data_IF_492794634841
#
_entry.id   IF_492794634841
#
_cell.length_a   1.000
_cell.length_b   1.000
_cell.length_c   1.000
_cell.angle_alpha   90.00
_cell.angle_beta   90.00
_cell.angle_gamma   90.00
#
_symmetry.space_group_name_H-M   'P 1'
#
loop_
_entity.id
_entity.type
_entity.pdbx_description
1 polymer ?
#
# COMPACT_ATOMS: atom_id res chain seq x y z
N UNK A 1 11.22 5.71 5.52
CA UNK A 1 10.59 6.43 4.65
C UNK A 1 9.42 6.93 5.36
N UNK A 2 8.97 8.18 4.71
CA UNK A 2 7.83 8.58 5.50
C UNK A 2 6.47 8.37 5.57
N UNK A 3 5.60 8.25 5.89
CA UNK A 3 4.33 8.35 5.74
C UNK A 3 3.52 8.45 5.20
N UNK A 4 4.25 9.92 4.43
CA UNK A 4 3.25 9.96 3.07
C UNK A 4 1.88 10.57 3.09
N UNK A 5 1.05 11.29 4.58
CA UNK A 5 0.23 11.68 5.11
C UNK A 5 -1.02 10.62 4.96
N UNK A 6 -0.31 9.01 5.49
CA UNK A 6 -0.96 8.24 6.05
C UNK A 6 -0.86 8.42 7.29
N UNK A 7 -2.06 8.74 8.22
CA UNK A 7 -2.43 8.52 9.47
C UNK A 7 -2.14 7.44 10.24
N UNK A 8 -2.66 6.38 9.76
CA UNK A 8 -2.23 5.19 10.31
C UNK A 8 -0.56 4.89 10.24
N UNK A 9 0.66 5.04 9.21
CA UNK A 9 1.72 5.06 9.29
C UNK A 9 2.22 6.22 10.41
N UNK A 10 1.86 7.30 10.31
CA UNK A 10 2.24 7.87 11.79
C UNK A 10 2.39 7.61 12.99
N UNK A 11 0.95 7.18 13.13
CA UNK A 11 0.83 6.71 14.29
C UNK A 11 1.82 5.50 14.53
N UNK A 12 2.26 4.77 13.85
CA UNK A 12 3.10 3.64 13.97
C UNK A 12 4.47 4.02 14.23
N UNK A 13 5.18 5.11 13.35
CA UNK A 13 5.93 5.51 13.24
C UNK A 13 6.19 6.53 14.90
N UNK A 14 5.30 7.13 15.30
CA UNK A 14 5.19 7.64 16.28
C UNK A 14 5.20 6.50 17.62
N UNK A 15 4.68 5.74 17.40
CA UNK A 15 4.52 4.38 18.79
C UNK A 15 5.92 3.53 18.57
N UNK A 16 6.79 3.51 18.00
CA UNK A 16 8.17 2.78 17.31
C UNK A 16 8.70 3.60 17.85
N UNK A 17 8.39 5.32 17.56
CA UNK A 17 9.94 6.29 17.62
C UNK A 17 10.96 6.24 16.29
N UNK A 18 10.59 5.39 15.39
CA UNK A 18 11.12 5.32 13.90
C UNK A 18 10.59 4.87 12.77
N UNK A 19 10.84 5.23 11.63
CA UNK A 19 10.31 4.62 9.97
C UNK A 19 10.60 3.04 9.61
N UNK A 20 11.69 2.50 10.35
CA UNK A 20 12.82 1.32 10.12
C UNK A 20 11.55 -0.01 10.37
N UNK A 21 11.17 0.42 9.38
CA UNK A 21 9.47 -0.84 8.78
C UNK A 21 10.07 -1.28 7.69
N UNK A 22 9.18 -2.47 7.10
CA UNK A 22 9.24 -3.05 5.58
C UNK A 22 7.42 -2.93 5.65
N UNK A 23 7.47 -2.28 4.56
CA UNK A 23 5.57 -2.34 4.43
C UNK A 23 5.37 -2.25 2.51
N UNK A 24 3.87 -3.24 2.39
CA UNK A 24 3.95 -3.25 1.02
C UNK A 24 2.49 -2.23 0.56
N UNK A 25 3.14 -1.86 -0.34
CA UNK A 25 2.12 -0.52 -0.70
C UNK A 25 0.78 -0.82 -1.91
N UNK A 26 -0.29 -0.82 -1.42
CA UNK A 26 -1.24 -1.00 -2.59
C UNK A 26 -1.75 0.47 -3.08
N UNK A 27 -1.66 0.78 -4.82
CA UNK A 27 -1.54 1.61 -5.22
C UNK A 27 -3.19 1.83 -5.23
N UNK A 28 -3.96 2.74 -4.97
CA UNK A 28 -5.96 3.05 -5.08
C UNK A 28 -5.71 4.08 -5.60
N UNK A 29 -4.93 5.12 -6.43
CA UNK A 29 -4.99 5.76 -7.24
C UNK A 29 -4.80 7.31 -6.78
N UNK A 30 -5.04 8.20 -7.32
CA UNK A 30 -5.04 9.50 -6.87
C UNK A 30 -5.64 10.60 -7.22
N UNK A 31 -7.40 9.93 -7.81
CA UNK A 31 -7.90 10.79 -8.91
C UNK A 31 -8.74 11.78 -7.94
N UNK A 32 -8.31 12.59 -7.43
CA UNK A 32 -9.48 13.82 -6.35
C UNK A 32 -8.62 14.95 -6.50
N UNK A 33 -9.62 15.71 -6.58
CA UNK A 33 -9.27 17.39 -6.23
C UNK A 33 -8.54 17.34 -4.67
N UNK A 34 -7.69 18.51 -4.76
CA UNK A 34 -7.08 18.56 -3.59
C UNK A 34 -7.68 19.28 -2.55
N UNK A 35 -7.99 18.53 -1.32
CA UNK A 35 -8.65 18.35 -0.06
C UNK A 35 -9.73 17.47 -0.34
N UNK A 36 -9.91 16.37 -1.26
CA UNK A 36 -10.49 15.70 -0.89
C UNK A 36 -9.94 14.35 -0.85
N UNK A 37 -8.73 13.91 -0.22
CA UNK A 37 -7.91 12.78 0.10
C UNK A 37 -8.55 12.01 0.87
N UNK A 38 -9.50 12.68 1.89
CA UNK A 38 -9.90 12.11 2.80
C UNK A 38 -11.81 11.26 2.61
N UNK A 39 -12.33 11.59 1.53
CA UNK A 39 -13.09 11.21 1.06
C UNK A 39 -13.48 9.95 0.43
N UNK A 40 -11.92 10.32 -0.68
CA UNK A 40 -11.59 9.61 -1.68
C UNK A 40 -11.07 8.17 -0.76
N UNK A 41 -10.39 8.26 0.46
CA UNK A 41 -10.22 6.57 1.15
C UNK A 41 -10.66 6.41 1.74
N UNK A 42 -12.11 6.98 2.38
CA UNK A 42 -13.29 6.47 2.51
C UNK A 42 -14.35 6.22 2.15
N UNK A 43 -14.27 5.80 0.69
CA UNK A 43 -15.07 5.85 -0.13
C UNK A 43 -15.16 4.37 -1.19
N UNK A 44 -16.02 3.77 -1.45
CA UNK A 44 -15.69 2.21 -1.81
C UNK A 44 -15.11 2.19 -3.24
N UNK A 45 -14.32 1.75 -3.96
CA UNK A 45 -13.98 1.18 -5.36
C UNK A 45 -15.22 1.63 -6.07
N UNK A 46 -14.59 1.96 -7.54
CA UNK A 46 -15.55 2.40 -8.46
C UNK A 46 -15.98 1.04 -9.07
N UNK A 47 -16.80 0.85 -10.36
CA UNK A 47 -17.22 -0.01 -11.19
C UNK A 47 -16.28 -0.53 -12.03
N UNK A 48 -15.40 0.56 -12.81
CA UNK A 48 -14.20 0.08 -13.45
C UNK A 48 -13.42 -0.71 -12.40
N UNK A 49 -12.61 -0.09 -11.09
CA UNK A 49 -11.44 -0.75 -10.53
C UNK A 49 -12.27 -1.80 -10.26
N UNK A 50 -13.11 -2.58 -9.84
CA UNK A 50 -13.64 -3.57 -8.69
C UNK A 50 -12.97 -4.96 -9.65
N UNK A 51 -13.62 -4.87 -11.34
CA UNK A 51 -13.17 -6.08 -11.74
C UNK A 51 -11.30 -6.32 -11.45
N UNK A 52 -10.37 -5.44 -11.71
CA UNK A 52 -9.06 -5.08 -11.52
C UNK A 52 -9.08 -5.55 -9.86
N UNK A 53 -9.24 -5.23 -8.76
CA UNK A 53 -8.80 -5.42 -7.29
C UNK A 53 -8.75 -6.91 -7.35
N UNK A 54 -9.27 -8.36 -7.44
CA UNK A 54 -9.20 -9.66 -7.09
C UNK A 54 -7.73 -10.00 -7.93
N UNK A 55 -7.31 -9.31 -8.74
CA UNK A 55 -5.85 -9.77 -9.69
C UNK A 55 -5.01 -8.75 -8.60
N UNK A 56 -4.84 -7.29 -8.62
CA UNK A 56 -4.18 -6.76 -7.64
C UNK A 56 -4.07 -7.15 -6.11
N UNK A 57 -4.96 -7.85 -5.32
CA UNK A 57 -5.47 -8.36 -4.19
C UNK A 57 -4.32 -9.81 -4.29
N UNK A 58 -4.44 -10.78 -5.49
CA UNK A 58 -3.78 -12.12 -5.37
C UNK A 58 -2.17 -11.72 -5.82
N UNK A 59 -1.67 -10.49 -6.54
CA UNK A 59 -0.37 -9.92 -6.87
C UNK A 59 0.03 -9.86 -5.23
N UNK A 60 -0.55 -8.94 -4.56
CA UNK A 60 -0.61 -8.88 -3.28
C UNK A 60 -0.05 -9.72 -2.31
N UNK A 61 -0.64 -10.85 -2.24
CA UNK A 61 -0.71 -12.03 -1.49
C UNK A 61 0.65 -12.38 -2.28
N UNK A 62 1.25 -13.10 -3.24
CA UNK A 62 2.33 -13.41 -4.10
C UNK A 62 3.36 -12.42 -3.52
N UNK A 63 3.16 -11.12 -3.11
CA UNK A 63 4.46 -10.23 -2.47
C UNK A 63 4.74 -10.49 -1.34
N UNK A 64 3.24 -10.71 -0.28
CA UNK A 64 3.44 -11.10 1.19
C UNK A 64 4.13 -12.68 1.38
N UNK A 65 3.76 -13.33 0.33
CA UNK A 65 4.93 -14.84 0.41
C UNK A 65 6.04 -14.72 -0.07
N UNK A 66 6.25 -13.86 -1.19
CA UNK A 66 7.55 -14.37 -1.23
C UNK A 66 8.69 -12.94 -0.14
N UNK A 67 7.93 -12.13 0.18
CA UNK A 67 8.67 -11.32 1.32
C UNK A 67 9.15 -12.12 3.10
N UNK A 68 8.16 -12.60 3.21
CA UNK A 68 8.46 -14.00 4.05
C UNK A 68 9.28 -15.15 3.77
N UNK A 69 9.08 -15.59 2.32
CA UNK A 69 10.12 -16.46 1.92
C UNK A 69 11.77 -16.31 1.41
N UNK A 70 11.68 -15.66 0.94
CA UNK A 70 13.40 -14.94 -0.07
C UNK A 70 13.84 -13.41 0.45
N UNK A 71 12.92 -12.78 1.61
CA UNK A 71 13.44 -11.95 2.19
C UNK A 71 12.95 -10.49 1.18
N UNK A 72 13.04 -9.33 1.31
CA UNK A 72 13.17 -7.88 0.93
C UNK A 72 13.27 -7.66 -0.21
N UNK A 73 14.58 -7.74 -0.83
CA UNK A 73 15.39 -7.19 -1.52
C UNK A 73 15.34 -8.13 -2.70
N UNK A 74 14.58 -9.53 -2.88
CA UNK A 74 14.34 -10.38 -3.97
C UNK A 74 12.69 -10.25 -4.25
N UNK A 75 11.96 -10.02 -3.05
CA UNK A 75 10.78 -9.50 -3.54
C UNK A 75 10.75 -8.55 -4.08
N UNK A 76 11.56 -7.33 -3.92
CA UNK A 76 11.24 -5.75 -4.38
C UNK A 76 11.90 -5.91 -6.04
N UNK A 77 12.86 -7.00 -6.35
CA UNK A 77 13.42 -7.35 -7.23
C UNK A 77 12.26 -8.12 -8.52
N UNK A 78 11.70 -8.44 -7.51
CA UNK A 78 10.53 -9.56 -8.42
C UNK A 78 9.17 -8.81 -8.84
N UNK A 79 8.84 -7.46 -8.02
CA UNK A 79 7.52 -7.17 -7.91
C UNK A 79 7.44 -5.51 -8.20
N UNK A 80 8.47 -4.60 -8.17
CA UNK A 80 8.30 -3.17 -8.18
C UNK A 80 9.33 -3.51 -9.47
N UNK A 81 8.46 -3.50 -10.46
CA UNK A 81 8.65 -2.99 -11.34
C UNK A 81 7.70 -1.79 -12.20
#
# INVERSE_FOLDING_TARGET
GSAAGHNGLKHIEITLGHSNYARLRFGVGDNFPKGQQVDYVLSGFDKDEIPELPALIDRSIEMIKSFTTIGTELTMTKFNK
#
